data_IF_019414789229
#
_entry.id   IF_019414789229
#
_cell.length_a   1.000
_cell.length_b   1.000
_cell.length_c   1.000
_cell.angle_alpha   90.00
_cell.angle_beta   90.00
_cell.angle_gamma   90.00
#
_symmetry.space_group_name_H-M   'P 1'
#
loop_
_entity.id
_entity.type
_entity.pdbx_description
1 polymer ?
#
# COMPACT_ATOMS: atom_id res chain seq x y z
N UNK A 1 -17.22 13.51 3.20
CA UNK A 1 -17.11 14.24 4.42
C UNK A 1 -16.65 14.18 5.60
N UNK A 2 -17.54 13.91 6.19
CA UNK A 2 -17.10 13.24 7.21
C UNK A 2 -15.75 12.26 7.83
N UNK A 3 -15.46 11.36 6.50
CA UNK A 3 -14.61 10.64 7.02
C UNK A 3 -13.09 11.24 6.67
N UNK A 4 -12.85 12.38 5.77
CA UNK A 4 -11.83 12.89 6.03
C UNK A 4 -11.50 13.82 7.00
N UNK A 5 -12.50 14.65 7.77
CA UNK A 5 -12.99 14.98 9.40
C UNK A 5 -11.83 13.85 10.30
N UNK A 6 -12.42 12.84 10.25
CA UNK A 6 -12.26 12.05 11.06
C UNK A 6 -10.69 11.62 10.98
N UNK A 7 -10.28 11.76 9.45
CA UNK A 7 -8.94 11.43 9.53
C UNK A 7 -7.66 12.07 10.04
N UNK A 8 -8.79 13.68 9.58
CA UNK A 8 -7.59 15.18 10.42
C UNK A 8 -7.59 14.87 11.93
N UNK A 9 -8.75 14.41 12.69
CA UNK A 9 -8.65 14.07 13.87
C UNK A 9 -7.57 13.29 14.14
N UNK A 10 -7.50 12.19 14.03
CA UNK A 10 -6.92 11.13 13.86
C UNK A 10 -5.60 11.10 13.33
N UNK A 11 -4.89 12.62 13.42
CA UNK A 11 -3.15 12.45 12.57
C UNK A 11 -3.70 12.71 11.21
N UNK A 12 -4.93 12.40 10.61
CA UNK A 12 -4.79 12.28 9.16
C UNK A 12 -4.11 11.24 8.49
N UNK A 13 -4.56 9.95 9.31
CA UNK A 13 -3.25 8.51 8.94
C UNK A 13 -5.26 7.84 8.26
N UNK A 14 -5.04 7.21 7.47
CA UNK A 14 -6.06 6.44 6.48
C UNK A 14 -5.51 4.94 7.10
N UNK A 15 -6.74 5.02 7.13
CA UNK A 15 -6.89 3.05 7.72
C UNK A 15 -6.32 1.84 6.53
N UNK A 16 -6.06 2.46 5.27
CA UNK A 16 -5.68 1.62 3.94
C UNK A 16 -4.38 2.63 3.24
N UNK A 17 -3.28 1.84 3.65
CA UNK A 17 -1.79 1.57 3.15
C UNK A 17 -1.17 0.85 2.42
N UNK A 18 -1.40 1.33 1.17
CA UNK A 18 -1.19 0.37 0.10
C UNK A 18 0.68 0.61 -0.13
N UNK A 19 1.18 -0.34 0.30
CA UNK A 19 2.39 -0.42 -0.22
C UNK A 19 2.93 -0.88 -1.10
N UNK A 20 3.83 -0.77 -2.36
CA UNK A 20 4.52 -1.08 -3.34
C UNK A 20 5.22 -2.03 -2.89
N UNK A 21 5.33 -3.55 -3.72
CA UNK A 21 6.02 -4.55 -3.09
C UNK A 21 7.69 -3.95 -3.06
N UNK A 22 7.93 -4.67 -2.17
CA UNK A 22 9.69 -4.86 -1.27
C UNK A 22 9.80 -3.51 -0.33
N UNK A 23 8.15 -2.78 -0.44
CA UNK A 23 8.61 -1.36 0.60
C UNK A 23 8.62 -2.11 2.30
N UNK A 24 8.29 -3.41 2.24
CA UNK A 24 8.55 -3.87 4.14
C UNK A 24 7.05 -4.44 4.89
N UNK A 25 5.96 -4.33 3.96
CA UNK A 25 5.11 -4.01 4.32
C UNK A 25 4.55 -5.85 5.61
N UNK A 26 5.39 -6.63 5.17
CA UNK A 26 5.25 -7.57 5.92
C UNK A 26 6.37 -7.69 7.23
N UNK A 27 7.02 -6.59 7.27
CA UNK A 27 7.91 -6.62 8.53
C UNK A 27 7.25 -5.28 9.70
N UNK A 28 6.24 -4.40 8.61
CA UNK A 28 5.44 -3.85 9.56
C UNK A 28 4.50 -4.73 10.27
N UNK A 29 4.08 -5.47 9.58
CA UNK A 29 2.88 -6.14 9.40
C UNK A 29 3.26 -7.27 11.17
N UNK A 30 4.28 -8.12 10.75
CA UNK A 30 4.87 -8.93 11.83
C UNK A 30 5.28 -8.06 13.23
N UNK A 31 5.72 -6.80 13.00
CA UNK A 31 6.33 -6.22 14.26
C UNK A 31 5.16 -5.42 14.85
N UNK A 32 3.74 -5.25 14.47
CA UNK A 32 2.77 -4.99 14.86
C UNK A 32 2.38 -4.97 16.30
N UNK A 33 2.93 -6.00 17.60
CA UNK A 33 2.55 -6.08 18.68
C UNK A 33 0.98 -6.12 18.58
N UNK A 34 0.76 -5.24 19.70
CA UNK A 34 -1.02 -5.13 20.25
C UNK A 34 -2.00 -4.41 19.13
N UNK A 35 -0.54 -3.93 18.18
CA UNK A 35 -1.54 -2.63 16.70
C UNK A 35 -2.93 -3.69 16.26
N UNK A 36 -3.58 -3.15 15.60
CA UNK A 36 -4.81 -3.87 14.91
C UNK A 36 -4.44 -3.44 13.64
N UNK A 37 -3.27 -4.29 12.99
CA UNK A 37 -2.72 -3.88 11.36
C UNK A 37 -3.09 -5.33 10.97
N UNK A 38 -3.36 -5.57 9.70
CA UNK A 38 -3.54 -6.36 8.89
C UNK A 38 -3.06 -6.42 7.49
N UNK A 39 -2.47 -7.24 7.60
CA UNK A 39 -1.82 -7.25 5.94
C UNK A 39 -2.71 -8.53 4.79
N UNK A 40 -3.40 -7.28 4.11
CA UNK A 40 -4.55 -7.99 2.98
C UNK A 40 -4.03 -8.26 1.93
N UNK A 41 -3.74 -9.31 1.44
CA UNK A 41 -2.57 -10.05 0.20
C UNK A 41 -3.98 -10.14 -1.08
N UNK A 42 -3.92 -8.59 -2.11
CA UNK A 42 -5.16 -9.25 -2.52
C UNK A 42 -5.27 -9.87 -3.32
N UNK A 43 -4.01 -11.00 -3.98
CA UNK A 43 -3.73 -12.15 -4.73
C UNK A 43 -4.94 -13.28 -4.31
N UNK A 44 -5.13 -13.13 -3.38
CA UNK A 44 -5.97 -14.50 -2.19
C UNK A 44 -7.73 -14.38 -2.36
N UNK A 45 -8.13 -13.46 -3.08
CA UNK A 45 -9.43 -13.16 -3.25
C UNK A 45 -9.59 -13.89 -4.57
N UNK A 46 -10.86 -14.46 -5.01
CA UNK A 46 -11.39 -14.63 -5.92
C UNK A 46 -11.78 -14.02 -7.22
N UNK A 47 -10.64 -14.01 -8.65
CA UNK A 47 -10.48 -13.08 -9.50
C UNK A 47 -12.22 -12.67 -10.05
N UNK A 48 -13.04 -13.69 -10.18
CA UNK A 48 -14.21 -13.46 -10.90
C UNK A 48 -14.89 -12.21 -10.22
N UNK A 49 -14.75 -12.22 -8.96
CA UNK A 49 -15.54 -11.38 -7.99
C UNK A 49 -14.38 -10.03 -7.59
N UNK A 50 -13.24 -10.28 -7.76
CA UNK A 50 -12.39 -9.04 -7.82
C UNK A 50 -12.78 -7.58 -8.18
N UNK A 51 -12.23 -6.52 -7.93
CA UNK A 51 -12.35 -6.15 -6.74
C UNK A 51 -13.07 -6.21 -5.90
N UNK A 52 -14.55 -6.04 -6.00
CA UNK A 52 -15.54 -5.74 -5.08
C UNK A 52 -15.57 -6.89 -4.08
N UNK A 53 -15.22 -8.34 -4.13
CA UNK A 53 -15.01 -8.68 -3.00
C UNK A 53 -13.95 -8.36 -1.93
N UNK A 54 -12.91 -7.93 -2.27
CA UNK A 54 -11.60 -7.12 -1.79
C UNK A 54 -12.07 -6.05 -0.98
N UNK A 55 -13.12 -5.35 -1.86
CA UNK A 55 -13.15 -3.83 -1.01
C UNK A 55 -14.29 -4.81 -0.09
N UNK A 56 -15.20 -5.11 -0.41
CA UNK A 56 -16.10 -5.67 0.82
C UNK A 56 -15.31 -5.73 1.98
N UNK A 57 -13.97 -6.88 1.96
CA UNK A 57 -13.03 -7.10 3.17
C UNK A 57 -12.60 -6.17 3.79
N UNK A 58 -12.30 -5.05 3.21
CA UNK A 58 -11.55 -3.70 3.41
C UNK A 58 -12.44 -2.89 4.24
N UNK A 59 -13.46 -2.79 3.66
CA UNK A 59 -14.58 -1.86 4.54
C UNK A 59 -14.98 -2.45 5.94
N UNK A 60 -15.00 -3.97 5.89
CA UNK A 60 -15.27 -4.55 7.31
C UNK A 60 -14.10 -4.36 7.88
N UNK A 61 -13.42 -4.49 7.60
CA UNK A 61 -12.18 -4.83 8.68
C UNK A 61 -11.53 -3.38 9.20
N UNK A 62 -11.87 -2.28 8.29
CA UNK A 62 -12.06 -0.63 8.96
C UNK A 62 -13.09 -0.54 9.54
N UNK A 63 -14.43 -1.39 9.83
CA UNK A 63 -15.65 -1.09 10.53
C UNK A 63 -15.14 -1.73 11.82
N UNK A 64 -13.88 -2.65 12.03
CA UNK A 64 -13.41 -3.35 13.13
C UNK A 64 -12.19 -3.02 13.60
N UNK A 65 -11.95 -1.45 13.23
CA UNK A 65 -10.63 -0.72 13.72
C UNK A 65 -9.62 -0.97 12.87
N UNK A 66 -8.87 -1.71 11.91
CA UNK A 66 -8.00 -2.50 11.74
C UNK A 66 -7.43 -0.78 10.42
N UNK A 67 -5.86 -1.26 11.06
CA UNK A 67 -5.07 -0.82 9.71
C UNK A 67 -4.83 -1.78 8.84
N UNK A 68 -4.89 -1.33 7.08
CA UNK A 68 -4.84 -2.25 6.26
C UNK A 68 -3.85 -2.20 5.54
N UNK A 69 -3.13 -2.92 5.05
CA UNK A 69 -1.75 -2.80 4.18
C UNK A 69 -2.41 -3.71 3.10
N UNK A 70 -2.39 -2.87 1.76
CA UNK A 70 -3.26 -3.43 0.71
C UNK A 70 -1.82 -3.36 -0.39
N UNK A 71 -2.52 -3.60 -1.68
CA UNK A 71 -1.05 -3.54 -2.81
C UNK A 71 -1.56 -2.04 -3.89
N UNK A 72 -0.45 -2.18 -4.04
CA UNK A 72 -0.82 -1.28 -5.29
C UNK A 72 -1.31 -1.27 -6.09
N UNK A 73 -1.82 -2.61 -6.69
CA UNK A 73 -2.18 -2.99 -7.98
C UNK A 73 -3.33 -1.49 -8.54
N UNK A 74 -3.44 -1.24 -10.20
CA UNK A 74 -3.78 0.03 -10.45
C UNK A 74 -5.64 -0.28 -10.06
N UNK A 75 -6.02 -1.24 -10.32
CA UNK A 75 -7.30 -1.84 -9.95
C UNK A 75 -7.97 -1.79 -8.79
N UNK A 76 -6.88 -2.09 -7.42
CA UNK A 76 -7.04 -1.36 -6.35
C UNK A 76 -7.14 0.12 -5.92
N UNK A 77 -5.96 0.60 -6.49
CA UNK A 77 -6.25 1.94 -6.49
C UNK A 77 -7.16 2.52 -6.65
N UNK A 78 -7.43 2.07 -7.41
CA UNK A 78 -9.03 2.89 -8.75
C UNK A 78 -10.01 2.63 -7.39
N UNK A 79 -10.47 1.03 -7.25
CA UNK A 79 -11.66 0.92 -6.85
C UNK A 79 -11.73 1.13 -5.31
N UNK A 80 -10.82 1.76 -4.33
CA UNK A 80 -10.76 2.57 -3.49
C UNK A 80 -11.39 3.84 -3.36
N UNK A 81 -10.84 4.97 -4.72
CA UNK A 81 -11.38 5.68 -5.36
C UNK A 81 -12.45 5.64 -5.49
N UNK A 82 -13.18 4.90 -6.27
CA UNK A 82 -14.59 4.98 -6.73
C UNK A 82 -15.00 4.38 -5.04
N UNK A 83 -14.93 3.44 -4.08
CA UNK A 83 -15.52 3.07 -3.07
C UNK A 83 -15.42 4.86 -2.22
N UNK A 84 -15.14 5.85 -2.24
CA UNK A 84 -14.69 6.98 -1.40
C UNK A 84 -13.59 6.45 0.02
N UNK A 85 -13.20 5.43 -0.26
CA UNK A 85 -12.54 4.77 0.90
C UNK A 85 -11.20 5.56 0.96
N UNK A 86 -10.49 6.56 1.83
CA UNK A 86 -9.67 7.34 2.14
C UNK A 86 -8.35 6.05 2.11
N UNK A 87 -6.91 6.48 1.39
CA UNK A 87 -5.79 5.56 1.32
C UNK A 87 -4.81 6.37 1.13
N UNK A 88 -3.54 5.84 1.86
CA UNK A 88 -1.91 6.38 1.77
C UNK A 88 -1.44 5.16 0.60
N UNK A 89 -0.22 6.04 0.07
CA UNK A 89 0.25 5.20 -0.90
C UNK A 89 1.94 4.95 -0.31
N UNK A 90 2.37 4.25 -0.41
CA UNK A 90 3.88 4.01 -0.09
C UNK A 90 4.57 3.22 -1.25
N UNK A 91 5.85 4.14 -1.76
CA UNK A 91 6.56 3.75 -2.94
C UNK A 91 7.72 3.93 -3.34
N UNK A 92 8.19 3.69 -3.82
CA UNK A 92 10.15 4.06 -3.65
C UNK A 92 9.61 4.77 -5.21
N UNK A 93 11.00 5.42 -4.78
CA UNK A 93 11.94 6.50 -5.91
C UNK A 93 11.73 5.38 -7.10
N UNK A 94 11.89 6.49 -8.73
CA UNK A 94 12.43 5.72 -9.82
C UNK A 94 14.24 4.84 -9.92
N UNK A 95 14.74 5.52 -8.93
CA UNK A 95 16.25 5.76 -9.03
C UNK A 95 16.31 4.38 -7.87
N UNK A 96 14.98 4.06 -7.57
CA UNK A 96 15.74 2.65 -6.53
C UNK A 96 14.96 1.24 -7.32
N UNK A 97 15.57 0.85 -8.31
CA UNK A 97 15.32 0.11 -9.57
C UNK A 97 15.88 -1.09 -8.58
N UNK A 98 17.80 -0.91 -8.95
CA UNK A 98 17.95 -2.09 -8.93
C UNK A 98 18.23 -2.36 -6.82
N UNK A 99 18.41 -1.54 -6.20
CA UNK A 99 18.02 -2.00 -4.93
C UNK A 99 16.94 -3.11 -4.69
N UNK A 100 15.45 -2.55 -5.16
CA UNK A 100 14.20 -3.76 -5.01
C UNK A 100 14.47 -4.70 -5.73
N UNK A 101 14.90 -5.35 -7.05
CA UNK A 101 15.07 -6.08 -7.77
C UNK A 101 15.81 -7.14 -6.96
N UNK A 102 16.76 -6.19 -5.98
CA UNK A 102 17.80 -7.05 -5.17
C UNK A 102 16.94 -7.49 -4.69
N UNK A 103 16.07 -6.59 -3.41
CA UNK A 103 15.12 -7.08 -2.46
C UNK A 103 14.31 -8.41 -2.88
N UNK A 104 13.75 -8.53 -4.04
CA UNK A 104 13.12 -9.31 -4.61
C UNK A 104 13.35 -10.64 -4.45
N UNK A 105 14.79 -10.69 -5.03
CA UNK A 105 15.98 -12.18 -5.17
C UNK A 105 15.92 -12.46 -3.36
N UNK A 106 16.43 -11.49 -2.87
CA UNK A 106 16.81 -11.78 -1.47
C UNK A 106 16.23 -12.38 -0.71
N UNK A 107 14.53 -12.60 -1.35
CA UNK A 107 13.51 -12.80 -0.31
C UNK A 107 12.89 -14.15 -1.23
N UNK A 108 13.56 -14.54 -2.16
CA UNK A 108 13.20 -15.59 -3.02
C UNK A 108 11.93 -15.68 -3.44
N UNK A 109 11.55 -14.49 -4.42
CA UNK A 109 10.33 -14.00 -5.39
C UNK A 109 10.61 -15.02 -7.01
N UNK A 110 9.52 -15.44 -7.48
CA UNK A 110 9.96 -16.04 -8.40
C UNK A 110 10.57 -15.09 -9.75
N UNK A 111 11.30 -15.66 -10.72
CA UNK A 111 11.66 -14.79 -11.81
C UNK A 111 10.97 -14.47 -12.33
N UNK A 112 9.91 -14.97 -12.87
CA UNK A 112 8.43 -14.53 -13.61
C UNK A 112 8.26 -13.13 -12.93
N UNK A 113 8.18 -13.01 -11.50
CA UNK A 113 7.55 -11.53 -10.79
C UNK A 113 8.86 -10.52 -11.19
N UNK A 114 10.07 -10.84 -10.76
CA UNK A 114 11.11 -9.77 -10.56
C UNK A 114 11.00 -9.58 -12.17
N UNK A 115 11.11 -10.58 -13.70
CA UNK A 115 11.20 -9.55 -14.55
C UNK A 115 9.69 -8.83 -14.69
N UNK A 116 8.73 -9.21 -14.19
CA UNK A 116 7.99 -8.34 -14.24
C UNK A 116 8.09 -6.50 -14.03
N UNK A 117 8.74 -6.90 -13.03
CA UNK A 117 8.83 -5.61 -12.05
C UNK A 117 10.21 -4.92 -12.72
N UNK A 118 10.79 -5.56 -13.14
CA UNK A 118 12.30 -5.20 -13.93
C UNK A 118 11.46 -4.64 -15.31
N UNK A 119 10.54 -5.29 -16.06
CA UNK A 119 9.88 -4.59 -17.43
C UNK A 119 8.98 -3.27 -17.14
N UNK A 120 8.13 -3.02 -16.23
CA UNK A 120 7.57 -2.55 -15.77
C UNK A 120 7.53 -1.69 -14.98
N UNK A 121 8.69 -1.47 -14.35
CA UNK A 121 8.88 -0.52 -13.15
C UNK A 121 8.24 1.06 -13.42
N UNK A 122 9.23 1.61 -14.22
CA UNK A 122 8.67 2.80 -14.23
C UNK A 122 7.07 3.29 -14.51
N UNK A 123 6.15 2.36 -15.19
CA UNK A 123 5.14 2.36 -15.33
C UNK A 123 4.02 2.20 -13.34
N UNK A 124 4.24 1.16 -12.88
CA UNK A 124 4.26 0.90 -11.81
C UNK A 124 4.50 2.17 -10.80
N UNK A 125 5.91 2.64 -10.70
CA UNK A 125 6.12 4.10 -10.18
C UNK A 125 5.25 4.79 -10.36
N UNK A 126 5.21 5.10 -11.61
CA UNK A 126 4.50 6.35 -12.06
C UNK A 126 3.21 5.98 -11.63
N UNK A 127 2.71 4.98 -11.97
CA UNK A 127 0.91 5.20 -11.17
C UNK A 127 1.10 5.50 -9.63
N UNK A 128 1.75 4.96 -9.14
CA UNK A 128 1.83 5.57 -7.86
C UNK A 128 1.74 6.68 -7.39
N UNK A 129 2.83 7.89 -8.39
CA UNK A 129 3.18 8.62 -8.25
C UNK A 129 2.04 9.36 -9.01
N UNK A 130 1.24 8.82 -9.51
CA UNK A 130 0.69 10.13 -10.22
C UNK A 130 -0.86 9.74 -9.44
N UNK A 131 -1.40 8.99 -8.65
CA UNK A 131 -2.93 8.58 -8.46
C UNK A 131 -3.39 9.69 -7.91
N UNK A 132 -4.35 10.60 -7.89
CA UNK A 132 -5.42 11.01 -6.85
C UNK A 132 -6.34 9.92 -6.32
N UNK A 133 -6.70 11.57 -5.20
CA UNK A 133 -7.52 11.09 -4.44
C UNK A 133 -6.86 10.38 -3.08
N UNK A 134 -5.19 10.47 -3.00
CA UNK A 134 -5.23 10.04 -1.46
C UNK A 134 -4.03 10.52 -1.09
N UNK A 135 -3.21 10.12 -0.54
CA UNK A 135 -1.96 10.44 0.24
C UNK A 135 -0.75 10.33 -0.08
N UNK A 136 0.36 9.95 -0.02
CA UNK A 136 1.61 9.59 -0.93
C UNK A 136 2.59 9.96 0.09
N UNK A 137 3.49 9.20 0.07
CA UNK A 137 4.95 9.31 0.73
C UNK A 137 6.21 8.24 -0.63
N UNK A 138 6.98 9.23 -0.85
CA UNK A 138 7.76 8.23 -1.55
C UNK A 138 9.42 8.12 -1.03
N UNK A 139 9.78 6.73 -0.79
CA UNK A 139 10.71 6.71 -0.51
C UNK A 139 12.46 6.66 -1.56
N UNK A 140 13.17 7.00 -0.32
CA UNK A 140 14.43 6.83 -1.43
C UNK A 140 15.45 5.79 -1.07
N UNK A 141 16.71 5.82 -1.53
CA UNK A 141 17.43 4.16 -1.82
C UNK A 141 17.58 4.09 -0.38
N UNK A 142 17.50 2.71 -0.15
CA UNK A 142 18.16 2.88 1.48
C UNK A 142 16.69 2.62 2.69
N UNK A 143 15.89 3.53 2.13
CA UNK A 143 14.47 3.78 3.30
C UNK A 143 13.51 2.40 3.18
N UNK A 144 13.16 2.42 3.74
CA UNK A 144 11.90 1.03 4.41
C UNK A 144 10.84 1.50 4.70
N UNK A 145 9.85 0.70 4.81
CA UNK A 145 8.34 1.30 5.11
C UNK A 145 8.11 2.42 6.78
N UNK A 146 7.63 3.12 6.47
CA UNK A 146 7.88 3.97 8.04
C UNK A 146 6.63 3.44 9.21
N UNK A 147 7.54 3.27 10.69
CA UNK A 147 6.46 3.13 11.23
C UNK A 147 5.08 4.04 11.16
N UNK A 148 4.42 3.22 12.14
CA UNK A 148 3.05 3.74 12.38
C UNK A 148 2.60 4.78 13.01
N UNK A 149 3.93 5.21 14.10
CA UNK A 149 4.00 6.91 14.42
C UNK A 149 4.55 7.37 13.61
N UNK A 150 5.36 7.12 12.42
CA UNK A 150 5.94 8.28 11.23
C UNK A 150 4.75 8.72 10.66
N UNK A 151 4.16 6.85 9.92
CA UNK A 151 3.23 7.52 8.39
C UNK A 151 2.34 8.63 8.62
N UNK A 152 1.86 8.80 9.72
CA UNK A 152 1.01 10.27 9.82
C UNK A 152 1.36 11.77 9.43
N UNK A 153 3.00 11.60 9.75
CA UNK A 153 4.01 12.61 9.31
C UNK A 153 4.44 13.21 7.93
N UNK A 154 4.47 11.74 7.57
CA UNK A 154 5.69 11.63 6.33
C UNK A 154 4.20 11.58 4.84
N UNK A 155 3.25 10.85 5.44
CA UNK A 155 2.23 10.98 4.45
C UNK A 155 1.51 12.57 3.84
N UNK A 156 1.44 12.63 2.67
CA UNK A 156 0.69 14.21 1.99
C UNK A 156 -0.23 13.95 0.69
N UNK A 157 -0.88 14.83 0.30
CA UNK A 157 -1.57 15.02 -0.72
C UNK A 157 -0.90 15.04 -2.23
#
# INVERSE_FOLDING_TARGET
MKVLLSLAKDNNMPQVICGFPGVGKSTLFRDRGDQKILDSDSSTFDKAEFPQNYIAHIKEKIAEGYTILASTHDVVRQALVDNDIPFGIVYPALNCKAEYLQRYKERGSPQQFIDLMDNKWVDFVNGCASQKGCVSHCLAQGEYMPTMEELPKLLKA
#
